data_IF_423298899156
#
_entry.id   IF_423298899156
#
_cell.length_a   1.000
_cell.length_b   1.000
_cell.length_c   1.000
_cell.angle_alpha   90.00
_cell.angle_beta   90.00
_cell.angle_gamma   90.00
#
_symmetry.space_group_name_H-M   'P 1'
#
loop_
_entity.id
_entity.type
_entity.pdbx_description
1 polymer ?
#
# COMPACT_ATOMS: atom_id res chain seq x y z
N UNK A 1 -1.58 10.30 22.56
CA UNK A 1 -1.79 9.34 23.02
C UNK A 1 -1.26 7.74 22.16
N UNK A 2 -0.25 7.60 21.99
CA UNK A 2 0.73 6.10 21.79
C UNK A 2 0.60 4.82 22.86
N UNK A 3 -0.92 4.68 22.67
CA UNK A 3 -0.93 3.24 23.40
C UNK A 3 -0.03 2.32 22.85
N UNK A 4 0.93 2.21 23.41
CA UNK A 4 1.81 0.90 22.91
C UNK A 4 1.13 -0.17 22.49
N UNK A 5 0.70 -0.27 21.39
CA UNK A 5 0.06 -1.82 20.42
C UNK A 5 1.32 -2.77 20.92
N UNK A 6 0.80 -3.39 21.34
CA UNK A 6 1.50 -5.16 21.97
C UNK A 6 0.98 -5.59 20.54
N UNK A 7 2.18 -5.44 19.42
CA UNK A 7 1.53 -6.50 18.38
C UNK A 7 1.72 -8.03 18.57
N UNK A 8 0.92 -8.78 18.36
CA UNK A 8 1.35 -10.30 18.45
C UNK A 8 2.83 -10.51 17.02
N UNK A 9 3.17 -11.70 18.16
CA UNK A 9 4.01 -11.52 16.72
C UNK A 9 4.61 -11.79 15.33
N UNK A 10 2.76 -12.59 15.12
CA UNK A 10 2.61 -12.16 13.49
C UNK A 10 2.15 -11.15 13.09
N UNK A 11 1.33 -10.17 14.17
CA UNK A 11 1.30 -8.51 13.62
C UNK A 11 2.57 -8.02 12.94
N UNK A 12 3.51 -8.17 14.19
CA UNK A 12 4.80 -7.49 14.26
C UNK A 12 5.50 -7.90 12.88
N UNK A 13 6.30 -8.89 12.73
CA UNK A 13 6.67 -9.98 11.45
C UNK A 13 5.80 -9.13 10.27
N UNK A 14 4.56 -8.85 10.32
CA UNK A 14 4.09 -8.26 8.97
C UNK A 14 4.05 -6.88 8.93
N UNK A 15 4.07 -6.67 9.92
CA UNK A 15 4.83 -4.85 9.99
C UNK A 15 6.18 -4.50 9.79
N UNK A 16 6.91 -5.18 10.34
CA UNK A 16 8.55 -5.68 9.76
C UNK A 16 8.98 -6.08 8.51
N UNK A 17 8.02 -7.19 7.91
CA UNK A 17 8.03 -6.94 5.99
C UNK A 17 7.49 -5.70 5.45
N UNK A 18 6.54 -4.86 6.09
CA UNK A 18 6.18 -3.96 5.35
C UNK A 18 7.30 -2.90 5.50
N UNK A 19 8.32 -2.76 6.69
CA UNK A 19 8.90 -1.13 6.53
C UNK A 19 10.08 -1.47 5.58
N UNK A 20 10.44 -3.21 5.44
CA UNK A 20 11.81 -3.66 5.03
C UNK A 20 11.57 -4.22 3.95
N UNK A 21 10.39 -3.75 3.18
CA UNK A 21 9.77 -3.96 1.65
C UNK A 21 10.03 -5.77 1.27
N UNK A 22 9.87 -6.20 2.68
CA UNK A 22 10.21 -8.19 2.29
C UNK A 22 8.56 -8.45 2.82
N UNK A 23 7.63 -7.75 1.98
CA UNK A 23 5.93 -8.17 2.20
C UNK A 23 5.43 -9.27 0.93
N UNK A 24 4.29 -9.77 1.17
CA UNK A 24 3.91 -10.92 0.59
C UNK A 24 3.37 -10.55 -0.83
N UNK A 25 3.41 -8.92 -1.14
CA UNK A 25 3.00 -8.34 -2.38
C UNK A 25 3.69 -8.71 -3.47
N UNK A 26 2.92 -8.32 -4.63
CA UNK A 26 3.18 -9.06 -5.85
C UNK A 26 4.44 -8.63 -6.41
N UNK A 27 4.87 -6.97 -6.32
CA UNK A 27 6.07 -6.31 -6.86
C UNK A 27 7.24 -6.87 -6.13
N UNK A 28 7.00 -7.13 -4.79
CA UNK A 28 8.49 -8.07 -4.04
C UNK A 28 8.37 -9.51 -4.60
N UNK A 29 7.21 -10.23 -4.76
CA UNK A 29 7.57 -11.58 -5.26
C UNK A 29 7.85 -11.64 -6.35
N UNK A 30 7.18 -10.52 -7.05
CA UNK A 30 7.87 -10.43 -8.89
C UNK A 30 9.48 -10.50 -8.78
N UNK A 31 9.69 -9.21 -8.66
CA UNK A 31 11.28 -8.79 -8.15
C UNK A 31 11.87 -9.96 -7.75
N UNK A 32 11.84 -10.86 -6.97
CA UNK A 32 12.63 -12.44 -6.54
C UNK A 32 12.20 -13.17 -7.05
N UNK A 33 11.33 -13.28 -8.63
CA UNK A 33 11.23 -14.34 -9.40
C UNK A 33 10.20 -15.81 -8.75
N UNK A 34 9.34 -14.81 -7.68
CA UNK A 34 8.59 -16.40 -7.06
C UNK A 34 7.53 -15.86 -8.03
N UNK A 35 7.04 -15.27 -8.75
CA UNK A 35 5.72 -14.88 -8.86
C UNK A 35 5.54 -14.42 -10.51
N UNK A 36 4.66 -14.52 -11.45
CA UNK A 36 5.04 -13.74 -12.91
C UNK A 36 4.19 -12.70 -12.75
N UNK A 37 3.91 -11.35 -13.22
CA UNK A 37 3.28 -10.33 -13.08
C UNK A 37 3.09 -9.60 -11.59
N UNK A 38 2.94 -8.38 -11.03
CA UNK A 38 3.01 -7.50 -10.07
C UNK A 38 1.45 -7.01 -10.05
N UNK A 39 1.03 -7.06 -10.64
CA UNK A 39 -1.32 -5.96 -10.97
C UNK A 39 -1.61 -6.49 -9.50
N UNK A 40 -1.40 -5.07 -8.88
CA UNK A 40 -2.71 -5.57 -7.84
C UNK A 40 -3.85 -6.57 -7.49
N UNK A 41 -3.66 -7.22 -6.65
CA UNK A 41 -4.64 -8.30 -6.31
C UNK A 41 -6.12 -7.84 -5.77
N UNK A 42 -5.64 -6.49 -5.39
CA UNK A 42 -7.08 -5.62 -4.84
C UNK A 42 -7.82 -5.00 -5.85
N UNK A 43 -7.24 -3.87 -6.60
CA UNK A 43 -7.81 -3.07 -7.63
C UNK A 43 -7.57 -3.71 -9.51
N UNK A 44 -6.54 -4.45 -9.21
CA UNK A 44 -6.21 -4.85 -10.52
C UNK A 44 -5.24 -4.23 -11.81
N UNK A 45 -5.40 -2.81 -11.67
CA UNK A 45 -4.53 -1.77 -12.43
C UNK A 45 -3.33 -1.19 -11.90
N UNK A 46 -2.53 -0.96 -11.11
CA UNK A 46 -1.28 -0.95 -10.46
C UNK A 46 -0.19 -2.16 -10.31
N UNK A 47 1.01 -1.97 -10.68
CA UNK A 47 1.60 -2.88 -9.56
C UNK A 47 1.20 -3.02 -7.85
N UNK A 48 0.83 -4.35 -7.47
CA UNK A 48 1.36 -3.78 -5.84
C UNK A 48 2.40 -3.55 -5.32
N UNK A 49 3.01 -2.62 -4.89
CA UNK A 49 3.70 -2.10 -4.79
C UNK A 49 3.12 -1.89 -2.89
N UNK A 50 3.97 -1.77 -2.11
CA UNK A 50 3.56 -1.13 -0.57
C UNK A 50 3.06 0.15 -0.90
N UNK A 51 3.48 1.10 -1.46
CA UNK A 51 2.89 2.29 -2.11
C UNK A 51 1.56 2.30 -2.31
N UNK A 52 1.46 1.63 -3.32
CA UNK A 52 -0.04 1.27 -3.70
C UNK A 52 -0.53 0.69 -3.19
N UNK A 53 -0.31 -0.06 -2.46
CA UNK A 53 -1.28 -1.21 -1.29
C UNK A 53 -1.68 -0.55 -0.61
N UNK A 54 -1.05 0.36 -0.06
CA UNK A 54 -1.46 1.32 1.48
C UNK A 54 -1.84 2.48 1.16
N UNK A 55 -1.40 3.71 -0.03
CA UNK A 55 -2.06 4.62 -0.16
C UNK A 55 -2.73 4.82 -1.25
N UNK A 56 -2.54 4.38 -2.39
CA UNK A 56 -3.29 4.36 -3.20
C UNK A 56 -3.70 3.23 -4.14
N UNK A 57 -4.18 2.46 -3.60
CA UNK A 57 -5.16 1.49 -4.17
C UNK A 57 -6.88 1.65 -3.50
N UNK A 58 -7.18 2.06 -5.09
CA UNK A 58 -8.71 2.46 -4.80
C UNK A 58 -9.57 1.44 -4.37
N UNK A 59 -8.75 0.05 -3.67
CA UNK A 59 -10.12 -0.66 -2.88
C UNK A 59 -10.04 -0.59 -1.48
N UNK A 60 -9.41 -0.16 -0.92
CA UNK A 60 -8.85 0.77 0.54
C UNK A 60 -9.30 1.80 0.53
N UNK A 61 -9.71 3.15 -0.29
CA UNK A 61 -10.22 4.30 0.32
C UNK A 61 -11.22 4.63 0.74
N UNK A 62 -11.91 3.93 1.57
CA UNK A 62 -12.36 4.06 2.93
C UNK A 62 -11.73 3.54 3.90
N UNK A 63 -10.77 3.23 4.03
CA UNK A 63 -9.88 2.62 5.12
C UNK A 63 -8.97 3.49 5.03
N UNK A 64 -8.17 4.09 3.85
CA UNK A 64 -7.05 5.43 3.82
C UNK A 64 -7.81 6.74 4.67
N UNK A 65 -8.98 6.69 4.20
CA UNK A 65 -9.99 8.26 4.66
C UNK A 65 -9.83 8.03 6.28
N UNK A 66 -10.27 6.60 6.81
CA UNK A 66 -10.30 6.90 8.13
C UNK A 66 -9.19 6.64 9.05
N UNK A 67 -7.86 6.39 8.37
CA UNK A 67 -6.91 6.50 9.02
C UNK A 67 -5.59 7.47 9.20
N UNK A 68 -5.62 7.80 7.59
CA UNK A 68 -4.86 8.87 7.05
C UNK A 68 -5.27 10.79 7.01
N UNK A 69 -6.86 10.43 7.03
CA UNK A 69 -7.73 11.76 7.11
C UNK A 69 -7.56 11.86 6.13
N UNK A 70 -8.61 13.38 5.59
CA UNK A 70 -8.76 13.54 4.31
C UNK A 70 -8.18 14.71 3.63
N UNK A 71 -7.29 15.10 4.06
CA UNK A 71 -6.19 16.04 3.68
C UNK A 71 -5.35 15.32 3.23
N UNK A 72 -4.82 14.27 3.71
CA UNK A 72 -3.84 13.23 2.80
C UNK A 72 -4.64 12.96 1.22
N UNK A 73 -6.09 12.33 1.04
CA UNK A 73 -6.65 12.21 0.48
C UNK A 73 -6.95 13.49 -0.77
N UNK A 74 -6.83 14.63 -0.13
CA UNK A 74 -6.97 16.03 -1.08
C UNK A 74 -5.58 16.34 -1.71
N UNK A 75 -4.55 16.17 -1.22
CA UNK A 75 -2.94 16.06 -1.79
C UNK A 75 -2.90 15.07 -3.04
N UNK A 76 -3.73 13.86 -2.53
CA UNK A 76 -3.92 12.26 -3.73
C UNK A 76 -4.47 12.98 -5.46
N UNK A 77 -5.40 14.10 -4.79
CA UNK A 77 -5.94 14.44 -6.04
C UNK A 77 -5.12 15.08 -6.89
N UNK A 78 -4.34 16.23 -6.67
CA UNK A 78 -4.03 17.12 -7.47
C UNK A 78 -2.63 16.45 -8.24
N UNK A 79 -1.90 15.29 -7.48
CA UNK A 79 -0.35 14.33 -8.25
C UNK A 79 -1.69 13.39 -8.88
N UNK A 80 -2.55 12.76 -9.32
CA UNK A 80 -2.99 11.90 -10.33
C UNK A 80 -3.20 13.12 -11.34
N UNK A 81 -3.81 14.28 -11.35
CA UNK A 81 -4.41 15.46 -12.34
C UNK A 81 -3.38 15.72 -13.21
N UNK A 82 -2.33 15.46 -12.23
CA UNK A 82 -0.68 16.14 -13.14
C UNK A 82 0.24 14.30 -13.74
N UNK A 83 -0.53 13.15 -13.71
CA UNK A 83 0.63 12.32 -14.45
C UNK A 83 -0.54 12.37 -15.69
N UNK A 84 -2.19 12.52 -15.84
CA UNK A 84 -2.57 12.30 -16.90
C UNK A 84 -2.40 13.46 -18.24
N UNK A 85 -1.36 14.56 -17.68
CA UNK A 85 -0.97 15.52 -18.99
C UNK A 85 -0.01 15.65 -19.09
N UNK A 86 0.76 14.32 -20.34
CA UNK A 86 1.41 14.37 -21.12
C UNK A 86 1.38 13.34 -22.26
#
# INVERSE_FOLDING_TARGET
MLEMLRPSKPELSRMMGAVTEHSQLLAYLNRIGVVKGDECRACGEDSESLEHYFCHCPAFSQIQSRYFGIDILLARRTYVASAEGN
#
